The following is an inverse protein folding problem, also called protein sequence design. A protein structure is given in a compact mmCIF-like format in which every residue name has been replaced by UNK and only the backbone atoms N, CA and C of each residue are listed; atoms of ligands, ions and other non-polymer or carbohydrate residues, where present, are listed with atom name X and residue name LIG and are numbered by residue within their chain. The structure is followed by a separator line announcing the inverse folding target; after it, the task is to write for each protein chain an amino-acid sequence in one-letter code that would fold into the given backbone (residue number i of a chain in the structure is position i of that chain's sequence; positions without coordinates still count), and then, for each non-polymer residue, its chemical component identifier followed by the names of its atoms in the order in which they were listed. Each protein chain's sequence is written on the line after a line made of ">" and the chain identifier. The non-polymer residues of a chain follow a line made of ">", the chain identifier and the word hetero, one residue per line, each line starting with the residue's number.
data_IF_169746393472
#
_entry.id   IF_169746393472
#
_cell.length_a   1.000
_cell.length_b   1.000
_cell.length_c   1.000
_cell.angle_alpha   90.00
_cell.angle_beta   90.00
_cell.angle_gamma   90.00
#
_symmetry.space_group_name_H-M   'P 1'
#
loop_
_entity.id
_entity.type
_entity.pdbx_description
1 polymer ?
#
# COMPACT_ATOMS: atom_id res chain seq x y z
N UNK A 1 -0.47 27.07 -3.53
CA UNK A 1 -0.40 25.96 -5.39
C UNK A 1 0.69 25.23 -4.61
N UNK A 2 0.70 24.64 -5.49
CA UNK A 2 2.14 23.11 -5.15
C UNK A 2 1.72 22.57 -6.46
N UNK A 3 3.53 21.92 -7.47
CA UNK A 3 3.16 21.08 -8.45
C UNK A 3 3.55 19.73 -8.14
N UNK A 4 2.39 19.09 -8.04
CA UNK A 4 2.29 16.95 -7.42
C UNK A 4 2.66 16.49 -8.64
N UNK A 5 3.56 15.67 -8.50
CA UNK A 5 3.88 14.37 -9.53
C UNK A 5 3.38 13.26 -8.64
N UNK A 6 2.46 12.40 -9.51
CA UNK A 6 1.61 10.87 -9.70
C UNK A 6 2.64 9.77 -9.94
N UNK A 7 3.85 9.29 -9.32
CA UNK A 7 4.34 8.18 -10.00
C UNK A 7 3.24 6.82 -9.76
N UNK A 8 3.01 6.31 -11.22
CA UNK A 8 2.40 5.24 -11.19
C UNK A 8 0.94 5.76 -10.91
N UNK A 9 0.42 6.88 -11.56
CA UNK A 9 -1.05 7.07 -11.97
C UNK A 9 -2.13 6.29 -12.08
N UNK A 10 -1.44 5.05 -12.85
CA UNK A 10 -2.12 4.11 -13.49
C UNK A 10 -2.93 3.16 -12.57
N UNK A 11 -2.36 3.03 -11.74
CA UNK A 11 -2.16 1.57 -11.02
C UNK A 11 -3.35 2.21 -9.69
N UNK A 12 -4.27 1.20 -9.45
CA UNK A 12 -5.64 1.12 -8.89
C UNK A 12 -5.97 2.01 -7.86
N UNK A 13 -5.04 1.90 -6.85
CA UNK A 13 -5.01 3.20 -5.79
C UNK A 13 -4.98 4.63 -6.04
N UNK A 14 -4.09 5.04 -7.16
CA UNK A 14 -4.00 6.03 -7.61
C UNK A 14 -5.40 6.55 -8.62
N UNK A 15 -6.10 5.81 -9.32
CA UNK A 15 -7.00 6.46 -10.38
C UNK A 15 -8.27 7.56 -9.66
N UNK A 16 -8.39 8.55 -10.07
CA UNK A 16 -8.72 9.68 -9.64
C UNK A 16 -8.20 10.74 -8.87
N UNK A 17 -6.91 10.46 -8.20
CA UNK A 17 -6.35 11.65 -7.63
C UNK A 17 -5.79 12.47 -8.26
N UNK A 18 -5.58 12.32 -9.45
CA UNK A 18 -5.05 13.99 -9.94
C UNK A 18 -6.58 14.73 -9.53
N UNK A 19 -7.55 14.05 -10.39
CA UNK A 19 -9.01 15.02 -10.19
C UNK A 19 -9.15 15.56 -8.97
N UNK A 20 -8.64 15.08 -7.57
CA UNK A 20 -9.29 15.36 -6.27
C UNK A 20 -7.87 16.30 -6.20
N UNK A 21 -6.53 16.65 -6.21
CA UNK A 21 -6.04 17.14 -6.42
C UNK A 21 -5.19 18.54 -6.80
N UNK A 22 -6.15 18.51 -8.62
CA UNK A 22 -6.55 19.98 -9.49
C UNK A 22 -7.60 20.47 -9.19
N UNK A 23 -9.14 19.86 -8.77
CA UNK A 23 -9.81 21.25 -8.01
C UNK A 23 -9.59 21.29 -6.38
N UNK A 24 -8.30 21.09 -5.65
CA UNK A 24 -7.57 21.93 -4.62
C UNK A 24 -6.86 23.00 -5.03
N UNK A 25 -6.51 23.55 -6.96
CA UNK A 25 -5.16 24.03 -7.04
C UNK A 25 -4.64 23.80 -7.46
N UNK A 26 -3.97 22.30 -6.97
CA UNK A 26 -2.41 21.97 -7.46
C UNK A 26 -2.58 21.72 -8.59
N UNK A 27 -1.24 21.70 -9.75
CA UNK A 27 -0.55 21.43 -10.48
C UNK A 27 -0.48 20.20 -10.16
N UNK A 28 -0.76 19.29 -11.35
CA UNK A 28 -0.69 17.85 -11.34
C UNK A 28 0.39 17.09 -12.63
N UNK A 29 1.51 16.57 -12.24
CA UNK A 29 2.19 15.74 -13.44
C UNK A 29 1.84 14.03 -12.91
N UNK A 30 1.98 13.66 -14.05
CA UNK A 30 2.03 12.38 -14.15
C UNK A 30 2.99 11.05 -14.54
N UNK A 31 3.71 10.21 -14.36
CA UNK A 31 4.61 9.90 -14.51
C UNK A 31 3.83 8.02 -14.81
N UNK A 32 4.31 7.42 -15.31
CA UNK A 32 4.17 5.99 -15.88
C UNK A 32 5.18 5.39 -16.42
N UNK A 33 5.74 3.72 -16.32
CA UNK A 33 6.57 2.93 -16.83
C UNK A 33 5.88 3.37 -18.67
N UNK A 34 6.51 3.18 -19.81
CA UNK A 34 6.27 3.36 -20.80
C UNK A 34 7.62 3.49 -21.91
N UNK A 35 7.70 3.77 -23.12
CA UNK A 35 8.75 4.67 -24.03
C UNK A 35 8.48 5.78 -23.13
N UNK A 36 9.80 6.85 -23.76
CA UNK A 36 10.19 8.02 -23.56
C UNK A 36 9.28 8.96 -24.30
N UNK A 37 8.39 9.31 -23.57
CA UNK A 37 7.03 10.48 -24.00
C UNK A 37 6.41 11.48 -23.43
N UNK A 38 6.05 12.26 -23.95
CA UNK A 38 5.86 13.57 -22.77
C UNK A 38 4.47 13.77 -23.58
N UNK A 39 3.19 13.70 -23.04
CA UNK A 39 1.76 14.20 -23.66
C UNK A 39 1.49 15.15 -22.39
N UNK A 40 0.97 16.36 -22.59
CA UNK A 40 0.39 17.18 -21.32
C UNK A 40 1.38 17.17 -20.50
N UNK A 41 0.39 16.78 -19.58
CA UNK A 41 0.87 16.55 -17.88
C UNK A 41 1.62 15.75 -17.74
N UNK A 42 1.20 14.60 -18.35
CA UNK A 42 1.97 13.31 -18.47
C UNK A 42 2.98 13.10 -19.36
N UNK A 43 4.07 12.27 -18.39
CA UNK A 43 5.23 11.76 -18.76
C UNK A 43 5.50 10.63 -18.74
N UNK A 44 5.76 9.84 -19.69
CA UNK A 44 6.18 8.16 -19.56
C UNK A 44 7.77 7.77 -19.60
N UNK A 45 8.46 6.83 -19.57
CA UNK A 45 9.94 6.30 -19.49
C UNK A 45 10.04 5.35 -18.42
N UNK A 46 11.72 4.71 -18.81
CA UNK A 46 11.62 3.73 -17.79
C UNK A 46 11.75 4.45 -16.30
N UNK A 47 10.94 3.55 -16.21
CA UNK A 47 11.67 4.04 -14.23
C UNK A 47 12.46 4.26 -13.32
N UNK A 48 13.48 3.19 -13.74
CA UNK A 48 14.29 3.34 -13.37
C UNK A 48 15.71 4.55 -13.85
N UNK A 49 15.17 5.34 -14.55
CA UNK A 49 15.50 6.41 -14.99
C UNK A 49 15.03 7.61 -15.08
N UNK A 50 14.42 7.44 -14.18
CA UNK A 50 13.14 8.66 -14.13
C UNK A 50 13.84 10.45 -13.46
N UNK A 51 15.18 10.01 -12.73
CA UNK A 51 16.20 11.05 -12.51
C UNK A 51 16.53 11.67 -13.70
N UNK A 52 16.77 11.02 -14.89
CA UNK A 52 17.51 10.99 -15.85
C UNK A 52 16.65 11.67 -17.23
N UNK A 53 15.24 11.58 -16.75
CA UNK A 53 14.18 11.87 -17.91
C UNK A 53 14.48 13.41 -18.21
N UNK A 54 14.44 13.36 -19.70
CA UNK A 54 14.49 15.06 -19.92
C UNK A 54 13.47 15.79 -20.04
N UNK A 55 12.09 14.78 -20.09
CA UNK A 55 10.96 15.39 -20.18
C UNK A 55 9.99 15.85 -19.26
N UNK A 56 10.66 16.25 -18.04
CA UNK A 56 10.64 16.97 -16.81
C UNK A 56 11.01 18.01 -16.96
N UNK A 57 10.40 19.42 -17.01
CA UNK A 57 10.76 20.55 -16.80
C UNK A 57 10.64 21.52 -16.01
N UNK A 58 9.47 21.10 -15.17
CA UNK A 58 8.71 21.53 -14.40
C UNK A 58 9.49 21.65 -12.55
N UNK A 59 9.90 22.59 -11.60
CA UNK A 59 9.41 22.18 -10.49
C UNK A 59 8.81 21.56 -9.84
N UNK A 60 9.28 20.64 -8.93
CA UNK A 60 8.17 19.37 -8.40
C UNK A 60 7.90 19.86 -6.93
N UNK A 61 7.17 20.17 -6.24
CA UNK A 61 6.99 19.88 -4.61
C UNK A 61 6.58 19.10 -4.11
N UNK A 62 6.14 17.75 -4.59
CA UNK A 62 6.01 16.92 -3.62
C UNK A 62 6.07 15.79 -5.00
N UNK A 63 6.17 14.26 -4.74
CA UNK A 63 6.09 13.07 -5.49
C UNK A 63 5.14 12.30 -4.35
N UNK A 64 4.09 12.10 -5.36
CA UNK A 64 3.44 10.66 -4.55
C UNK A 64 3.64 9.51 -5.27
N UNK A 65 4.03 8.42 -4.58
CA UNK A 65 4.75 7.03 -5.21
C UNK A 65 3.77 6.14 -5.19
N UNK A 66 3.23 5.67 -5.84
CA UNK A 66 2.39 4.22 -5.84
C UNK A 66 3.36 3.11 -7.10
N UNK A 67 4.43 3.82 -7.95
CA UNK A 67 4.64 2.35 -8.17
C UNK A 67 5.44 1.33 -7.50
N UNK A 68 5.20 -0.14 -8.06
CA UNK A 68 6.20 -1.25 -7.55
C UNK A 68 5.73 -1.96 -8.37
N UNK A 69 7.46 -2.46 -8.68
CA UNK A 69 7.58 -3.96 -9.67
C UNK A 69 7.13 -5.23 -8.96
N UNK A 70 6.25 -5.58 -9.25
CA UNK A 70 5.55 -6.74 -8.73
C UNK A 70 5.66 -7.62 -9.23
N UNK A 71 6.62 -7.68 -11.02
CA UNK A 71 6.83 -9.17 -11.23
C UNK A 71 8.30 -8.89 -11.36
N UNK A 72 9.23 -7.74 -10.95
CA UNK A 72 10.44 -7.42 -10.67
C UNK A 72 11.02 -8.08 -9.40
N UNK A 73 12.20 -7.88 -9.71
CA UNK A 73 13.40 -8.28 -8.32
C UNK A 73 13.00 -7.22 -6.92
N UNK A 74 13.50 -7.60 -6.03
CA UNK A 74 13.36 -6.55 -4.87
C UNK A 74 14.70 -5.67 -5.20
N UNK A 75 16.15 -5.97 -5.60
CA UNK A 75 16.85 -4.70 -6.17
C UNK A 75 16.49 -4.16 -7.39
N UNK A 76 15.68 -4.75 -8.19
CA UNK A 76 14.78 -3.81 -9.34
C UNK A 76 14.13 -2.65 -8.67
N UNK A 77 13.23 -3.16 -7.58
CA UNK A 77 12.59 -2.24 -6.72
C UNK A 77 13.59 -1.29 -6.18
N UNK A 78 14.43 -1.98 -5.50
CA UNK A 78 15.58 -0.84 -4.89
C UNK A 78 16.21 0.03 -5.52
N UNK A 79 16.69 -0.18 -7.08
CA UNK A 79 17.28 0.80 -7.97
C UNK A 79 16.20 1.57 -8.58
N UNK A 80 14.74 1.39 -8.69
CA UNK A 80 14.36 2.33 -8.58
C UNK A 80 13.50 3.69 -7.98
N UNK A 81 13.75 3.10 -6.42
CA UNK A 81 13.64 3.90 -5.51
C UNK A 81 14.82 4.65 -5.39
N UNK A 82 16.33 4.49 -5.38
CA UNK A 82 17.65 5.04 -5.14
C UNK A 82 16.92 6.03 -6.75
N UNK A 83 16.85 5.65 -7.97
CA UNK A 83 16.18 6.42 -9.07
C UNK A 83 15.57 7.78 -8.64
N UNK A 84 14.59 7.37 -7.87
CA UNK A 84 13.51 8.29 -7.48
C UNK A 84 14.25 9.71 -6.52
N UNK A 85 14.66 8.78 -4.98
CA UNK A 85 15.81 9.63 -4.44
C UNK A 85 16.41 10.96 -4.97
N UNK A 86 16.91 9.87 -6.29
CA UNK A 86 18.19 11.08 -6.93
C UNK A 86 17.53 11.84 -7.49
N UNK A 87 15.94 11.54 -8.47
CA UNK A 87 14.99 12.55 -9.00
C UNK A 87 14.38 14.07 -8.09
N UNK A 88 13.95 13.34 -6.92
CA UNK A 88 13.32 14.38 -5.80
C UNK A 88 14.79 15.37 -5.50
N UNK A 89 16.18 15.18 -5.26
CA UNK A 89 16.87 15.75 -4.90
C UNK A 89 17.10 16.88 -6.36
N UNK A 90 17.26 16.64 -7.57
CA UNK A 90 17.82 17.01 -8.41
C UNK A 90 16.41 18.00 -8.44
N UNK A 91 15.02 17.70 -8.49
CA UNK A 91 13.60 18.91 -8.42
C UNK A 91 13.87 19.59 -7.33
N UNK A 92 14.48 19.56 -6.35
CA UNK A 92 14.17 20.10 -5.22
C UNK A 92 12.84 19.85 -4.56
N UNK A 93 12.60 18.86 -4.90
CA UNK A 93 11.30 17.98 -4.04
C UNK A 93 11.49 18.79 -2.75
N UNK A 94 10.06 18.98 -2.41
CA UNK A 94 10.01 19.22 -0.64
C UNK A 94 9.28 17.73 0.42
N UNK A 95 8.82 17.23 -0.40
CA UNK A 95 8.08 15.87 0.06
C UNK A 95 8.45 14.76 -0.99
N UNK A 96 8.69 13.53 -0.34
CA UNK A 96 7.86 12.10 -1.12
C UNK A 96 7.60 10.91 -0.54
N UNK A 97 6.29 11.32 -0.38
CA UNK A 97 4.87 10.32 -0.33
C UNK A 97 5.00 8.83 -0.67
N UNK A 98 5.26 8.10 0.07
CA UNK A 98 5.95 7.10 -0.69
C UNK A 98 4.43 5.97 0.08
N UNK A 99 3.39 5.19 -0.48
CA UNK A 99 2.50 4.37 -0.90
C UNK A 99 3.04 3.04 -0.80
N UNK A 100 3.48 2.73 1.23
CA UNK A 100 3.17 1.15 1.21
C UNK A 100 2.66 0.68 1.50
N UNK A 101 1.94 -0.16 2.71
CA UNK A 101 0.69 -0.99 2.78
C UNK A 101 0.97 -1.50 4.22
N UNK A 102 -0.40 -1.85 5.05
CA UNK A 102 -0.11 -2.28 6.39
C UNK A 102 0.78 -3.81 6.05
N UNK A 103 0.97 -4.27 4.96
CA UNK A 103 1.65 -5.70 4.71
C UNK A 103 3.31 -5.68 4.98
N UNK A 104 3.54 -4.32 4.99
CA UNK A 104 5.02 -4.17 5.64
C UNK A 104 5.42 -4.45 7.37
N UNK A 105 4.47 -3.92 8.23
CA UNK A 105 4.36 -4.58 9.72
C UNK A 105 4.33 -6.51 9.93
N UNK A 106 4.58 -6.67 11.02
CA UNK A 106 4.82 -8.17 11.41
C UNK A 106 3.28 -8.62 11.52
N UNK A 107 3.30 -10.04 10.56
CA UNK A 107 2.07 -10.65 10.64
C UNK A 107 1.25 -10.82 11.76
N UNK A 108 2.22 -11.37 12.98
CA UNK A 108 1.93 -11.30 14.21
C UNK A 108 1.82 -10.33 15.31
N UNK A 109 1.98 -8.94 15.15
CA UNK A 109 1.95 -8.06 16.20
C UNK A 109 0.13 -8.21 16.46
N UNK A 110 -0.30 -7.92 17.72
CA UNK A 110 -1.76 -8.28 18.38
C UNK A 110 -2.09 -6.69 18.11
N UNK A 111 -1.56 -5.87 18.03
CA UNK A 111 -1.59 -4.45 18.24
C UNK A 111 -0.86 -3.53 16.98
N UNK A 112 -1.50 -3.17 15.69
CA UNK A 112 -0.66 -2.11 14.97
C UNK A 112 -0.78 -0.89 14.67
N UNK A 113 -0.04 -0.44 15.07
CA UNK A 113 -0.04 1.39 15.45
C UNK A 113 1.23 2.10 14.21
N UNK A 114 0.91 3.63 14.16
CA UNK A 114 1.99 4.49 13.18
C UNK A 114 3.55 4.06 13.54
N UNK A 115 4.08 4.20 15.06
CA UNK A 115 5.26 3.95 15.35
C UNK A 115 5.65 1.85 15.43
N UNK A 116 4.79 1.34 14.60
CA UNK A 116 4.99 0.17 15.32
C UNK A 116 5.84 -0.64 14.16
N UNK A 117 7.25 -1.47 14.31
CA UNK A 117 7.91 -1.36 13.31
C UNK A 117 7.97 -2.33 12.54
N UNK A 118 8.22 -2.32 10.91
CA UNK A 118 8.22 -2.94 10.17
C UNK A 118 8.80 -4.46 10.39
N UNK A 119 8.43 -5.03 9.60
CA UNK A 119 8.38 -6.69 9.93
C UNK A 119 9.97 -7.33 9.54
N UNK A 120 11.02 -7.46 10.11
CA UNK A 120 12.06 -7.69 10.30
C UNK A 120 12.26 -9.36 9.19
N UNK A 121 11.13 -10.22 9.18
CA UNK A 121 11.16 -11.46 8.49
C UNK A 121 10.72 -11.05 7.64
N UNK A 122 11.32 -10.69 6.40
CA UNK A 122 11.04 -10.27 5.64
C UNK A 122 10.69 -11.77 3.95
N UNK A 123 11.43 -12.27 4.62
CA UNK A 123 11.43 -13.63 3.91
C UNK A 123 10.17 -14.74 3.77
N UNK A 124 9.60 -14.18 5.14
CA UNK A 124 8.65 -14.88 5.40
C UNK A 124 7.24 -14.10 4.95
N UNK A 125 7.14 -13.55 4.54
CA UNK A 125 6.19 -12.57 3.50
C UNK A 125 5.97 -13.28 2.24
N UNK A 126 4.93 -12.96 1.76
CA UNK A 126 4.24 -12.95 0.27
C UNK A 126 5.07 -12.16 -0.38
N UNK A 127 4.99 -12.62 -2.35
CA UNK A 127 5.93 -11.70 -2.89
C UNK A 127 5.73 -9.89 -2.68
N UNK A 128 4.48 -9.60 -2.75
CA UNK A 128 3.92 -8.49 -2.51
C UNK A 128 4.58 -7.76 -1.28
N UNK A 129 4.86 -8.03 -0.22
CA UNK A 129 5.05 -7.98 0.87
C UNK A 129 6.44 -7.98 0.84
N UNK A 130 6.94 -8.55 0.92
CA UNK A 130 8.88 -8.75 0.33
C UNK A 130 9.03 -7.44 -0.45
N UNK A 131 8.58 -7.00 -1.36
CA UNK A 131 9.02 -5.94 -2.15
C UNK A 131 8.78 -4.68 -1.66
N UNK A 132 7.19 -4.35 -0.91
CA UNK A 132 7.15 -3.28 -0.08
C UNK A 132 8.10 -3.33 0.93
N UNK A 133 8.39 -4.25 1.82
CA UNK A 133 8.68 -3.97 3.00
C UNK A 133 10.35 -3.69 3.29
N UNK A 134 11.11 -4.31 1.36
CA UNK A 134 12.11 -3.83 1.41
C UNK A 134 12.36 -2.88 1.03
N UNK A 135 11.62 -1.76 0.12
CA UNK A 135 11.40 -0.36 -0.49
C UNK A 135 11.27 0.00 1.06
N UNK A 136 10.26 0.12 1.95
CA UNK A 136 10.15 0.79 3.44
C UNK A 136 11.25 0.65 4.64
N UNK A 137 12.06 -0.50 4.02
CA UNK A 137 13.20 -0.43 4.74
C UNK A 137 14.76 0.47 4.05
N UNK A 138 14.76 0.58 2.89
CA UNK A 138 15.70 1.50 2.09
C UNK A 138 15.11 2.93 2.19
N UNK A 139 14.27 3.04 2.03
CA UNK A 139 13.98 4.55 2.60
C UNK A 139 14.03 4.60 3.95
N UNK A 140 13.89 4.07 4.84
CA UNK A 140 13.85 4.17 6.28
C UNK A 140 15.47 4.51 7.24
N UNK A 141 16.06 3.46 6.02
CA UNK A 141 17.77 3.87 6.29
C UNK A 141 18.31 5.58 5.93
N UNK A 142 17.17 6.04 4.88
CA UNK A 142 17.95 7.12 4.06
C UNK A 142 16.90 8.45 4.27
N UNK A 143 15.98 8.43 4.86
CA UNK A 143 15.04 9.56 4.79
C UNK A 143 15.61 10.46 5.86
N UNK A 144 16.63 10.49 7.19
CA UNK A 144 17.49 11.38 7.92
C UNK A 144 18.68 12.00 6.82
N UNK A 145 19.02 11.43 5.75
CA UNK A 145 20.03 11.78 5.14
C UNK A 145 19.59 12.78 3.88
N UNK A 146 18.06 12.84 3.76
CA UNK A 146 17.92 12.94 2.57
C UNK A 146 17.53 14.90 2.81
N UNK A 147 17.38 15.83 1.63
CA UNK A 147 17.03 17.12 2.28
C UNK A 147 15.76 17.50 1.99
N UNK A 148 14.81 16.45 1.78
CA UNK A 148 13.38 16.69 2.17
C UNK A 148 12.72 15.36 2.64
N UNK A 149 11.02 15.93 3.34
CA UNK A 149 10.85 14.92 3.88
C UNK A 149 10.49 13.81 3.39
N UNK A 150 10.54 12.05 4.21
CA UNK A 150 10.05 11.11 3.25
C UNK A 150 8.78 10.38 4.58
N UNK A 151 7.73 10.51 3.73
CA UNK A 151 6.41 10.03 4.39
C UNK A 151 6.08 8.98 4.01
N UNK A 152 5.90 7.90 4.84
CA UNK A 152 5.02 6.73 4.43
C UNK A 152 3.59 6.69 4.80
N UNK A 153 2.57 6.32 3.59
CA UNK A 153 1.68 5.74 3.90
C UNK A 153 1.12 4.50 4.24
N UNK A 154 0.85 3.94 4.64
CA UNK A 154 0.53 2.52 5.21
C UNK A 154 -1.21 2.18 4.63
N UNK A 155 -1.61 2.48 3.87
CA UNK A 155 -3.21 2.11 3.98
C UNK A 155 -3.24 0.56 4.08
N UNK A 156 -4.77 0.13 4.58
CA UNK A 156 -5.50 -1.03 4.45
C UNK A 156 -5.71 -1.67 3.60
N UNK A 157 -6.56 -2.58 2.99
CA UNK A 157 -7.52 -2.82 1.39
C UNK A 157 -8.37 -1.47 1.43
N UNK A 158 -7.70 -1.40 0.15
CA UNK A 158 -8.34 0.02 -0.46
C UNK A 158 -9.59 -0.90 -1.48
N UNK A 159 -10.60 0.16 -0.66
CA UNK A 159 -12.26 -0.51 -1.61
C UNK A 159 -12.69 0.71 -2.47
N UNK A 160 -12.87 0.23 -3.72
CA UNK A 160 -14.52 1.14 -4.10
C UNK A 160 -15.14 0.40 -4.77
N UNK A 161 -16.07 1.13 -5.47
CA UNK A 161 -17.65 1.01 -6.27
C UNK A 161 -17.39 -0.04 -7.30
N UNK A 162 -16.23 0.36 -8.22
CA UNK A 162 -15.51 -0.83 -9.35
C UNK A 162 -14.36 -1.66 -8.60
N UNK A 163 -14.06 -2.09 -7.48
CA UNK A 163 -13.56 -2.71 -6.76
C UNK A 163 -13.95 -3.15 -5.50
N UNK A 164 -14.75 -3.58 -5.20
CA UNK A 164 -15.35 -4.19 -3.51
C UNK A 164 -14.30 -5.14 -2.98
N UNK A 165 -14.02 -6.21 -3.71
CA UNK A 165 -13.19 -7.01 -3.39
C UNK A 165 -12.11 -7.23 -3.78
N UNK A 166 -11.55 -6.39 -3.34
CA UNK A 166 -9.54 -6.32 -3.60
C UNK A 166 -9.01 -7.45 -2.69
N UNK A 167 -10.07 -8.60 -1.99
CA UNK A 167 -9.27 -9.58 -0.96
C UNK A 167 -8.98 -10.43 -1.57
N UNK A 168 -7.81 -10.94 -2.75
CA UNK A 168 -7.10 -12.56 -2.95
C UNK A 168 -6.87 -12.53 -2.01
N UNK A 169 -6.91 -13.95 -1.31
CA UNK A 169 -6.33 -14.32 -0.12
C UNK A 169 -7.40 -14.90 0.75
N UNK A 170 -7.88 -13.33 1.12
CA UNK A 170 -9.17 -13.84 2.14
C UNK A 170 -10.17 -14.59 1.72
N UNK A 171 -10.98 -14.19 0.79
CA UNK A 171 -11.93 -14.74 0.90
C UNK A 171 -12.01 -15.52 -0.74
N UNK A 172 -11.96 -17.10 -0.95
CA UNK A 172 -12.37 -17.55 -2.55
C UNK A 172 -13.73 -17.89 -3.09
N UNK A 173 -14.22 -16.95 -3.94
CA UNK A 173 -15.70 -17.05 -4.10
C UNK A 173 -15.66 -18.47 -5.09
N UNK A 174 -16.55 -19.01 -5.50
CA UNK A 174 -17.57 -19.95 -5.94
C UNK A 174 -18.86 -19.22 -6.67
N UNK A 175 -18.68 -19.13 -8.11
CA UNK A 175 -19.94 -18.40 -8.53
C UNK A 175 -20.28 -17.57 -7.90
N UNK A 176 -22.01 -17.02 -7.60
CA UNK A 176 -22.61 -16.25 -7.12
C UNK A 176 -23.19 -16.58 -5.60
N UNK A 177 -22.97 -18.27 -5.05
CA UNK A 177 -23.76 -18.80 -4.05
C UNK A 177 -22.92 -19.29 -2.76
N UNK A 178 -21.46 -19.29 -2.81
CA UNK A 178 -20.52 -19.62 -2.25
C UNK A 178 -19.57 -18.87 -2.11
N UNK A 179 -19.12 -18.49 -0.65
CA UNK A 179 -17.98 -18.01 -0.49
C UNK A 179 -17.24 -18.54 0.86
N UNK A 180 -15.90 -19.23 0.22
CA UNK A 180 -15.18 -19.48 1.69
C UNK A 180 -14.05 -18.57 2.25
N UNK A 181 -13.88 -18.36 3.35
CA UNK A 181 -13.31 -17.29 4.31
C UNK A 181 -11.90 -17.76 4.46
N UNK A 182 -11.32 -17.26 4.54
CA UNK A 182 -9.53 -17.88 4.98
C UNK A 182 -8.95 -16.78 5.77
N UNK A 183 -9.25 -17.41 7.18
CA UNK A 183 -8.55 -17.12 7.94
C UNK A 183 -9.76 -16.94 9.68
N UNK A 184 -9.38 -15.98 10.34
CA UNK A 184 -10.22 -15.68 11.35
C UNK A 184 -11.48 -14.64 11.19
N UNK A 185 -12.89 -15.44 11.56
CA UNK A 185 -13.82 -14.40 11.40
C UNK A 185 -14.14 -13.24 12.07
N UNK A 186 -13.54 -13.74 13.09
CA UNK A 186 -13.44 -12.27 14.09
C UNK A 186 -12.43 -11.07 13.93
N UNK A 187 -11.45 -11.51 13.13
CA UNK A 187 -9.98 -10.89 12.60
C UNK A 187 -10.96 -9.80 11.67
N UNK A 188 -10.56 -7.73 12.57
CA UNK A 188 -10.83 -7.18 11.42
C UNK A 188 -10.43 -6.81 10.13
N UNK A 189 -11.46 -6.55 8.86
CA UNK A 189 -10.62 -6.46 7.90
C UNK A 189 -10.20 -4.92 7.98
N UNK A 190 -9.18 -4.40 7.30
CA UNK A 190 -8.97 -3.31 7.68
C UNK A 190 -8.89 -2.54 6.22
N UNK A 191 -9.69 -1.70 6.18
CA UNK A 191 -10.27 -1.09 4.61
C UNK A 191 -9.75 0.39 4.73
N UNK A 192 -10.24 0.93 3.78
CA UNK A 192 -10.22 2.43 3.52
C UNK A 192 -11.09 2.06 2.27
N UNK A 193 -11.86 3.29 2.22
CA UNK A 193 -12.45 4.18 0.48
C UNK A 193 -11.23 4.06 -0.15
N UNK A 194 -11.67 4.28 -1.07
CA UNK A 194 -10.55 5.05 -2.69
C UNK A 194 -10.84 6.58 -2.28
N UNK A 195 -12.25 7.29 -2.34
CA UNK A 195 -12.14 8.61 -2.22
C UNK A 195 -11.93 9.04 -1.12
N UNK A 196 -11.90 8.13 0.23
CA UNK A 196 -11.27 8.52 1.37
C UNK A 196 -9.70 8.70 1.60
N UNK A 197 -9.00 7.90 0.51
CA UNK A 197 -7.74 7.67 0.88
C UNK A 197 -7.39 8.58 0.04
N UNK A 198 -8.28 9.14 -1.33
CA UNK A 198 -7.57 9.96 -1.75
C UNK A 198 -7.50 11.65 -0.88
N UNK A 199 -8.52 11.99 -0.49
CA UNK A 199 -8.68 13.12 0.53
C UNK A 199 -7.73 13.26 1.61
N UNK A 200 -7.35 11.75 1.95
CA UNK A 200 -6.02 11.56 2.83
C UNK A 200 -4.81 11.92 2.34
N UNK A 201 -4.67 11.45 1.00
CA UNK A 201 -3.24 11.84 -0.20
C UNK A 201 -3.01 13.27 -0.10
N UNK A 202 -4.10 13.98 -0.07
CA UNK A 202 -4.17 15.57 -0.88
C UNK A 202 -3.77 16.34 0.14
N UNK A 203 -4.32 15.81 1.69
CA UNK A 203 -3.81 16.27 3.07
C UNK A 203 -2.44 16.08 3.40
N UNK A 204 -2.19 15.15 3.12
CA UNK A 204 -0.52 14.92 3.73
C UNK A 204 0.49 15.57 2.55
N UNK A 205 0.05 15.53 1.62
CA UNK A 205 0.61 15.90 0.42
C UNK A 205 1.09 17.62 0.52
N UNK A 206 0.85 17.99 1.37
CA UNK A 206 0.31 19.84 1.77
C UNK A 206 0.72 20.38 3.15
N UNK A 207 0.64 19.46 4.09
CA UNK A 207 0.35 18.90 5.41
C UNK A 207 1.99 19.82 5.91
N UNK A 208 1.50 20.73 6.59
CA UNK A 208 3.39 21.12 7.24
C UNK A 208 3.11 20.31 8.79
N UNK A 209 4.36 19.88 8.61
CA UNK A 209 4.84 19.36 9.77
C UNK A 209 4.08 17.48 9.91
N UNK A 210 4.30 16.83 8.43
CA UNK A 210 3.88 15.74 8.69
C UNK A 210 3.96 14.71 9.76
N UNK A 211 3.08 13.53 9.82
CA UNK A 211 3.46 12.26 10.84
C UNK A 211 5.20 11.56 9.90
N UNK A 212 5.96 11.12 10.15
CA UNK A 212 6.56 9.74 9.41
C UNK A 212 6.07 8.71 8.69
N UNK A 213 4.84 8.63 9.82
CA UNK A 213 3.98 7.02 9.07
C UNK A 213 2.55 7.68 9.54
N UNK A 214 1.87 7.78 8.75
CA UNK A 214 0.31 7.14 8.47
C UNK A 214 -0.33 6.20 8.10
N UNK A 215 -0.83 5.71 8.63
CA UNK A 215 -1.81 4.76 9.18
C UNK A 215 -3.38 4.29 8.40
N UNK A 216 -3.84 4.26 7.17
CA UNK A 216 -5.05 4.64 6.67
C UNK A 216 -5.64 3.57 6.78
N UNK A 217 -6.62 3.53 7.55
CA UNK A 217 -7.83 2.20 8.20
C UNK A 217 -8.82 3.29 8.38
N UNK A 218 -10.13 2.85 7.94
CA UNK A 218 -11.43 3.29 8.38
C UNK A 218 -11.20 2.94 10.11
N UNK A 219 -12.56 3.40 10.71
CA UNK A 219 -12.46 3.74 12.13
C UNK A 219 -13.44 2.59 12.63
N UNK A 220 -14.56 2.20 11.45
CA UNK A 220 -15.51 1.36 11.36
C UNK A 220 -15.32 -0.04 10.82
N UNK A 221 -14.35 -0.67 11.00
CA UNK A 221 -13.77 -1.64 9.84
C UNK A 221 -14.90 -3.14 10.39
N UNK A 222 -15.52 -3.54 9.58
CA UNK A 222 -15.70 -4.84 9.70
C UNK A 222 -15.45 -5.80 10.05
N UNK A 223 -15.81 -7.18 10.97
CA UNK A 223 -14.80 -8.27 10.58
C UNK A 223 -14.67 -8.77 9.65
N UNK A 224 -14.07 -9.88 8.95
CA UNK A 224 -14.01 -10.86 7.65
C UNK A 224 -15.13 -11.17 7.48
N UNK A 225 -15.69 -11.98 8.59
CA UNK A 225 -16.91 -12.72 8.04
C UNK A 225 -18.04 -11.81 8.03
N UNK A 226 -18.51 -10.74 9.03
CA UNK A 226 -19.30 -9.60 8.64
C UNK A 226 -19.62 -8.57 7.26
N UNK A 227 -18.32 -8.49 6.98
CA UNK A 227 -18.29 -7.45 5.33
C UNK A 227 -18.67 -8.88 4.32
N UNK A 228 -18.01 -9.64 4.32
CA UNK A 228 -18.34 -10.85 3.18
C UNK A 228 -19.71 -10.94 3.11
N UNK A 229 -20.25 -11.80 4.23
CA UNK A 229 -21.74 -11.18 4.32
C UNK A 229 -22.55 -10.01 3.87
N UNK A 230 -22.24 -9.30 4.21
CA UNK A 230 -23.11 -7.84 3.55
C UNK A 230 -22.82 -7.70 2.24
N UNK A 231 -21.47 -7.78 1.74
CA UNK A 231 -21.42 -7.35 0.37
C UNK A 231 -21.44 -8.66 -0.44
N UNK A 232 -22.24 -9.84 -0.61
CA UNK A 232 -22.58 -10.70 -1.57
C UNK A 232 -23.49 -11.54 -0.55
N UNK A 233 -24.32 -12.01 -1.90
CA UNK A 233 -25.50 -12.92 -1.61
C UNK A 233 -25.08 -14.50 -1.12
N UNK A 234 -23.78 -14.74 -1.24
CA UNK A 234 -23.35 -15.94 -1.08
C UNK A 234 -23.27 -16.01 0.40
N UNK A 235 -23.21 -17.76 0.71
CA UNK A 235 -23.26 -18.30 1.62
C UNK A 235 -21.42 -18.45 2.69
N UNK A 236 -21.27 -17.41 3.33
CA UNK A 236 -19.92 -17.17 3.81
C UNK A 236 -19.88 -18.87 4.78
N UNK A 237 -18.82 -19.05 4.34
CA UNK A 237 -18.31 -20.28 5.13
C UNK A 237 -16.82 -20.23 5.83
N UNK A 238 -16.37 -19.91 6.67
CA UNK A 238 -15.36 -19.99 7.55
C UNK A 238 -14.93 -21.18 7.88
N UNK A 239 -13.34 -21.08 6.99
CA UNK A 239 -12.84 -22.59 7.32
C UNK A 239 -11.79 -22.74 8.65
N UNK A 240 -12.20 -23.90 9.20
CA UNK A 240 -12.00 -24.23 10.60
C UNK A 240 -10.20 -23.84 10.74
N UNK A 241 -9.57 -23.56 11.45
CA UNK A 241 -8.60 -22.82 11.53
C UNK A 241 -7.68 -24.27 12.06
N UNK A 242 -7.73 -25.37 12.62
CA UNK A 242 -7.22 -26.49 12.96
C UNK A 242 -7.05 -27.13 11.62
N UNK A 243 -7.78 -27.72 11.06
CA UNK A 243 -8.03 -28.27 9.73
C UNK A 243 -6.75 -27.22 9.11
N UNK A 244 -7.10 -26.22 8.45
CA UNK A 244 -5.58 -25.39 7.55
C UNK A 244 -4.56 -25.36 8.36
N UNK A 245 -4.22 -25.31 9.81
CA UNK A 245 -2.88 -25.62 10.16
C UNK A 245 -2.43 -26.91 10.05
N UNK A 246 -2.73 -27.89 10.20
CA UNK A 246 -2.58 -29.13 9.74
C UNK A 246 -2.03 -29.45 8.54
N UNK A 247 -3.12 -28.96 7.85
CA UNK A 247 -2.63 -29.37 6.45
C UNK A 247 -1.81 -28.17 5.94
N UNK A 248 -1.82 -27.37 6.41
CA UNK A 248 -0.02 -26.52 5.99
C UNK A 248 1.05 -27.35 6.57
N UNK A 249 1.07 -27.74 7.88
CA UNK A 249 1.91 -28.65 8.46
C UNK A 249 2.35 -30.07 7.44
N UNK A 250 1.78 -30.80 7.54
CA UNK A 250 1.69 -31.67 6.49
C UNK A 250 2.23 -31.52 4.66
N UNK A 251 1.69 -30.54 4.78
CA UNK A 251 2.36 -29.96 3.16
C UNK A 251 3.28 -29.59 3.00
N UNK A 252 4.10 -28.70 4.45
CA UNK A 252 5.22 -28.91 4.39
C UNK A 252 6.21 -30.08 4.81
N UNK A 253 5.97 -31.23 5.80
CA UNK A 253 6.05 -32.46 5.85
C UNK A 253 6.89 -32.94 4.97
N UNK A 254 5.34 -32.99 3.46
CA UNK A 254 5.85 -33.52 2.42
C UNK A 254 6.65 -32.74 1.23
N UNK A 255 7.32 -31.44 1.63
CA UNK A 255 7.80 -30.40 0.91
C UNK A 255 7.30 -29.76 -0.21
N UNK A 256 5.98 -29.60 0.08
CA UNK A 256 4.75 -29.41 -1.26
C UNK A 256 4.76 -27.46 -0.61
N UNK A 257 4.87 -27.29 0.66
CA UNK A 257 5.04 -25.91 1.36
C UNK A 257 6.07 -25.95 1.99
N UNK A 258 7.01 -24.21 1.48
CA UNK A 258 7.94 -23.76 1.94
C UNK A 258 7.78 -23.12 3.48
N UNK A 259 8.60 -22.82 4.45
CA UNK A 259 8.24 -22.31 5.57
C UNK A 259 7.65 -20.82 5.46
N UNK A 260 7.86 -20.07 4.44
CA UNK A 260 7.09 -18.98 4.17
C UNK A 260 5.17 -19.02 3.85
N UNK A 261 5.17 -20.29 3.18
CA UNK A 261 3.72 -20.68 2.92
C UNK A 261 2.84 -20.70 4.03
N UNK A 262 3.79 -21.61 4.89
CA UNK A 262 2.41 -21.98 6.58
C UNK A 262 3.04 -20.40 7.31
N UNK A 263 3.42 -19.63 7.21
CA UNK A 263 3.58 -19.02 7.87
C UNK A 263 2.99 -17.72 7.38
N UNK A 264 2.65 -17.81 6.33
CA UNK A 264 1.44 -16.89 5.46
C UNK A 264 0.14 -17.77 5.76
N UNK A 265 -0.12 -18.75 5.52
CA UNK A 265 -1.35 -19.70 6.33
C UNK A 265 -1.90 -19.20 7.91
N UNK A 266 -0.68 -19.21 8.54
CA UNK A 266 -1.15 -19.08 9.91
C UNK A 266 -1.09 -17.81 10.33
N UNK A 267 -0.27 -16.83 9.95
CA UNK A 267 -0.60 -15.72 9.88
C UNK A 267 -2.12 -14.90 9.18
N UNK A 268 -2.55 -15.65 8.29
CA UNK A 268 -4.16 -15.31 7.99
C UNK A 268 -5.24 -15.34 8.72
N UNK A 269 -4.79 -16.19 9.94
CA UNK A 269 -6.00 -16.67 10.93
C UNK A 269 -5.48 -15.63 12.46
N UNK A 270 -4.32 -14.59 12.10
CA UNK A 270 -4.19 -14.39 13.44
C UNK A 270 -5.48 -12.88 13.48
N UNK A 271 -5.51 -12.22 14.37
CA UNK A 271 -6.87 -11.32 15.01
C UNK A 271 -5.48 -10.06 15.27
N UNK A 272 -5.43 -8.84 14.59
CA UNK A 272 -4.77 -7.89 14.40
C UNK A 272 -5.57 -7.12 14.69
N UNK A 273 -5.42 -6.16 15.67
CA UNK A 273 -5.81 -4.31 15.99
C UNK A 273 -5.05 -3.86 15.14
N UNK A 274 -5.97 -2.51 14.56
CA UNK A 274 -5.53 -1.28 14.05
C UNK A 274 -5.46 -0.21 15.04
N UNK A 275 -4.61 0.89 15.25
CA UNK A 275 -4.62 2.07 15.87
C UNK A 275 -4.50 3.12 15.51
N UNK A 276 -5.08 3.58 14.72
CA UNK A 276 -4.25 4.99 14.11
C UNK A 276 -4.73 6.20 14.77
N UNK A 277 -4.91 6.04 15.68
CA UNK A 277 -5.34 7.57 16.42
C UNK A 277 -4.71 8.36 16.25
N UNK A 278 -3.28 8.68 15.86
CA UNK A 278 -2.39 9.64 15.64
C UNK A 278 -2.61 10.56 13.86
N UNK A 279 -3.06 9.10 13.37
CA UNK A 279 -3.16 9.45 11.95
C UNK A 279 -4.51 10.61 11.97
N UNK A 280 -5.43 9.59 12.70
CA UNK A 280 -6.92 10.47 12.64
C UNK A 280 -6.57 11.58 13.55
N UNK A 281 -5.78 12.10 14.04
CA UNK A 281 -5.71 13.10 15.11
C UNK A 281 -5.26 14.50 14.11
N UNK A 282 -4.40 13.94 13.10
CA UNK A 282 -3.32 14.92 11.92
C UNK A 282 -4.44 15.22 10.90
N UNK A 283 -5.26 14.20 10.36
CA UNK A 283 -6.11 14.06 8.83
C UNK A 283 -7.38 14.25 9.09
N UNK A 284 -7.85 15.65 8.64
CA UNK A 284 -9.72 15.97 8.77
C UNK A 284 -10.49 14.47 8.06
N UNK A 285 -9.92 14.34 6.79
CA UNK A 285 -10.67 13.18 6.04
C UNK A 285 -10.98 11.82 6.98
N UNK A 286 -10.21 11.92 7.96
CA UNK A 286 -10.36 10.58 8.59
C UNK A 286 -10.88 10.62 10.16
N UNK A 287 -11.77 12.07 10.03
CA UNK A 287 -12.68 12.18 11.56
C UNK A 287 -14.16 11.81 11.38
#
# INVERSE_FOLDING_TARGET
>A
MSTILICGHRAYAARGLKSVLEKQGHTVLEFSRGEMKREGNTVTGPVVEIDKNPLFKEDVDVVINFILLQNGSVEENENYIMALLQFCERHSVKRLVQISSISSYPNDAPLIKEDTPIDKHVELKGGYGIIKTAADNLLEKKKDAEPFDIVFVRPGYIVASDNPHPFKGIAKFFGSKLAVLIGDKKATLPCIHRDMFHQCLAEIAIQDMPLCVYLLVEKNNSTKYSYFRSQSRAVVIPLPRRVFFLAADIAKALHVFKERHVCMVKGAFKVNRFDNSLTRNKLKALK
#
